data_IF_272997214493
#
_entry.id   IF_272997214493
#
_cell.length_a   1.000
_cell.length_b   1.000
_cell.length_c   1.000
_cell.angle_alpha   90.00
_cell.angle_beta   90.00
_cell.angle_gamma   90.00
#
_symmetry.space_group_name_H-M   'P 1'
#
loop_
_entity.id
_entity.type
_entity.pdbx_description
1 polymer ?
#
# COMPACT_ATOMS: atom_id res chain seq x y z
N UNK A 1 -58.20 -55.87 5.70
CA UNK A 1 -57.63 -54.58 5.74
C UNK A 1 -56.02 -54.87 5.79
N UNK A 2 -55.29 -55.66 6.52
CA UNK A 2 -53.79 -56.04 6.45
C UNK A 2 -53.00 -55.41 5.63
N UNK A 3 -53.49 -56.30 4.48
CA UNK A 3 -52.79 -56.12 2.77
C UNK A 3 -52.51 -54.80 2.62
N UNK A 4 -53.71 -54.06 3.23
CA UNK A 4 -53.72 -52.70 2.05
C UNK A 4 -53.08 -51.34 3.31
N UNK A 5 -52.57 -51.66 4.51
CA UNK A 5 -51.86 -51.38 5.24
C UNK A 5 -50.45 -51.92 4.65
N UNK A 6 -49.90 -52.72 4.60
CA UNK A 6 -48.90 -52.86 4.28
C UNK A 6 -48.23 -52.70 2.91
N UNK A 7 -49.36 -52.40 1.50
CA UNK A 7 -49.21 -51.23 0.70
C UNK A 7 -48.71 -50.19 0.85
N UNK A 8 -49.27 -49.32 1.76
CA UNK A 8 -49.39 -48.35 1.41
C UNK A 8 -47.86 -47.85 2.57
N UNK A 9 -47.61 -48.52 3.74
CA UNK A 9 -46.21 -48.76 4.52
C UNK A 9 -45.04 -48.65 3.43
N UNK A 10 -44.94 -49.66 2.11
CA UNK A 10 -43.75 -49.38 1.28
C UNK A 10 -44.11 -48.76 0.47
N UNK A 11 -45.13 -48.35 -0.03
CA UNK A 11 -45.28 -47.24 -0.86
C UNK A 11 -45.15 -45.33 -0.45
N UNK A 12 -45.09 -45.34 0.77
CA UNK A 12 -44.50 -44.23 2.21
C UNK A 12 -42.93 -44.29 2.10
N UNK A 13 -42.26 -45.59 2.07
CA UNK A 13 -40.80 -46.56 2.24
C UNK A 13 -40.50 -45.56 0.79
N UNK A 14 -40.90 -46.14 -0.58
CA UNK A 14 -40.40 -45.76 -1.54
C UNK A 14 -40.26 -44.64 -1.55
N UNK A 15 -41.40 -43.41 -1.37
CA UNK A 15 -41.33 -41.89 -1.82
C UNK A 15 -40.28 -41.21 -0.93
N UNK A 16 -40.05 -41.82 0.24
CA UNK A 16 -38.97 -41.03 1.00
C UNK A 16 -37.35 -41.18 0.35
N UNK A 17 -37.43 -41.88 -0.36
CA UNK A 17 -35.61 -41.78 -1.09
C UNK A 17 -35.78 -41.02 -2.34
N UNK A 18 -36.76 -40.64 -2.87
CA UNK A 18 -36.82 -39.53 -3.93
C UNK A 18 -36.53 -38.53 -3.66
N UNK A 19 -36.98 -37.89 -2.64
CA UNK A 19 -35.95 -36.24 -1.98
C UNK A 19 -35.11 -35.90 -2.09
N UNK A 20 -33.95 -36.89 -2.41
CA UNK A 20 -32.59 -36.15 -2.05
C UNK A 20 -31.93 -36.55 -3.76
N UNK A 21 -32.45 -36.03 -5.05
CA UNK A 21 -31.85 -35.58 -6.69
C UNK A 21 -31.95 -34.33 -6.92
N UNK A 22 -31.12 -33.88 -7.10
CA UNK A 22 -31.34 -32.55 -7.52
C UNK A 22 -31.20 -30.67 -7.37
N UNK A 23 -29.97 -30.80 -6.12
CA UNK A 23 -29.78 -29.59 -5.84
C UNK A 23 -28.25 -29.51 -6.04
N UNK A 24 -28.11 -29.60 -7.46
CA UNK A 24 -26.38 -29.25 -7.71
C UNK A 24 -26.41 -27.74 -8.24
N UNK A 25 -26.11 -26.80 -6.98
CA UNK A 25 -25.55 -25.73 -7.20
C UNK A 25 -24.77 -25.35 -7.97
N UNK A 26 -24.94 -24.19 -9.30
CA UNK A 26 -23.83 -23.80 -9.88
C UNK A 26 -22.51 -24.09 -9.18
N UNK A 27 -21.10 -24.44 -9.80
CA UNK A 27 -20.41 -24.60 -9.27
C UNK A 27 -20.11 -22.79 -9.40
N UNK A 28 -19.73 -21.94 -8.25
CA UNK A 28 -19.60 -20.65 -8.51
C UNK A 28 -18.22 -20.38 -9.45
N UNK A 29 -18.73 -19.63 -10.41
CA UNK A 29 -17.70 -19.06 -11.25
C UNK A 29 -16.22 -18.91 -10.88
N UNK A 30 -15.21 -19.15 -11.30
CA UNK A 30 -13.91 -19.58 -10.98
C UNK A 30 -13.15 -17.49 -11.07
N UNK A 31 -13.13 -17.57 -9.42
CA UNK A 31 -12.85 -15.89 -9.41
C UNK A 31 -12.11 -15.59 -10.06
N UNK A 32 -11.49 -14.57 -10.44
CA UNK A 32 -10.70 -13.67 -11.70
C UNK A 32 -9.10 -13.51 -10.77
N UNK A 33 -8.28 -14.09 -11.74
CA UNK A 33 -7.01 -13.92 -10.77
C UNK A 33 -6.53 -13.25 -10.01
N UNK A 34 -6.46 -12.67 -8.74
CA UNK A 34 -6.16 -11.49 -7.63
C UNK A 34 -4.56 -11.18 -8.18
N UNK A 35 -4.50 -9.94 -8.93
CA UNK A 35 -3.05 -9.13 -8.98
C UNK A 35 -3.10 -8.88 -7.06
N UNK A 36 -1.38 -9.38 -6.65
CA UNK A 36 -0.55 -9.07 -5.84
C UNK A 36 -0.53 -7.83 -5.57
N UNK A 37 -1.50 -7.49 -4.19
CA UNK A 37 -1.14 -6.17 -3.43
C UNK A 37 0.03 -6.02 -2.60
N UNK A 38 0.95 -4.73 -2.79
CA UNK A 38 2.37 -4.87 -2.22
C UNK A 38 2.55 -3.34 -1.02
N UNK A 39 3.24 -3.54 0.20
CA UNK A 39 3.10 -2.47 0.61
C UNK A 39 4.91 -2.37 0.86
N UNK A 40 4.87 -0.74 0.79
CA UNK A 40 5.58 -0.26 1.34
C UNK A 40 5.43 0.80 2.83
N UNK A 41 6.49 1.41 3.13
CA UNK A 41 6.53 2.07 4.47
C UNK A 41 7.66 3.32 4.09
N UNK A 42 7.24 4.33 4.32
CA UNK A 42 8.42 5.46 3.81
C UNK A 42 7.83 6.85 4.48
N UNK A 43 9.16 8.27 4.73
CA UNK A 43 8.68 9.23 4.30
C UNK A 43 8.30 9.98 2.99
N UNK A 44 7.53 10.58 3.28
CA UNK A 44 7.08 11.36 1.77
C UNK A 44 8.19 12.41 1.46
N UNK A 45 8.95 12.75 0.24
CA UNK A 45 10.19 13.26 -0.63
C UNK A 45 9.33 14.32 -1.27
N UNK A 46 8.16 13.97 -2.66
CA UNK A 46 8.05 14.68 -3.58
C UNK A 46 6.95 14.20 -3.50
N UNK A 47 5.70 15.03 -4.04
CA UNK A 47 4.42 15.08 -4.45
C UNK A 47 4.41 15.76 -6.13
N UNK A 48 3.85 15.12 -6.71
CA UNK A 48 3.26 15.50 -7.92
C UNK A 48 1.67 15.30 -8.36
N UNK A 49 0.56 15.88 -9.18
CA UNK A 49 -0.36 15.58 -9.68
C UNK A 49 -0.03 13.78 -9.96
N UNK A 50 0.88 13.44 -10.34
CA UNK A 50 0.73 11.86 -10.82
C UNK A 50 1.59 11.07 -10.13
N UNK A 51 2.20 11.07 -9.82
CA UNK A 51 3.83 10.77 -8.79
C UNK A 51 4.07 11.12 -7.34
N UNK A 52 4.15 9.90 -6.83
CA UNK A 52 4.45 10.09 -5.08
C UNK A 52 5.99 9.56 -5.06
N UNK A 53 7.05 10.13 -4.28
CA UNK A 53 7.95 9.92 -4.39
C UNK A 53 8.64 9.91 -2.72
N UNK A 54 8.93 8.41 -2.20
CA UNK A 54 8.89 7.55 -0.89
C UNK A 54 10.54 7.79 -0.24
N UNK A 55 10.75 7.96 0.51
CA UNK A 55 12.30 7.64 0.91
C UNK A 55 11.39 6.55 2.08
N UNK A 56 12.41 5.24 1.54
CA UNK A 56 12.59 4.11 2.71
C UNK A 56 14.15 3.78 3.41
N UNK A 57 14.13 3.61 4.55
CA UNK A 57 15.28 2.56 4.82
C UNK A 57 15.12 1.47 5.68
N UNK A 58 16.26 0.70 4.36
CA UNK A 58 16.28 -0.80 4.32
C UNK A 58 17.39 -0.88 4.99
N UNK A 59 17.57 -1.71 6.13
CA UNK A 59 19.16 -2.14 6.56
C UNK A 59 20.09 -0.92 6.51
N UNK A 60 19.35 0.31 6.98
CA UNK A 60 20.89 1.24 7.01
C UNK A 60 20.58 1.93 5.62
N UNK A 61 20.46 1.39 4.48
CA UNK A 61 20.60 1.93 3.36
C UNK A 61 19.14 2.58 2.77
N UNK A 62 19.08 4.06 2.54
CA UNK A 62 18.04 4.89 1.91
C UNK A 62 18.04 4.42 0.58
N UNK A 63 16.63 4.38 0.28
CA UNK A 63 16.13 4.31 -0.81
C UNK A 63 15.04 5.07 -0.98
N UNK A 64 15.03 5.60 -2.63
CA UNK A 64 13.60 6.40 -3.02
C UNK A 64 13.04 5.49 -3.62
N UNK A 65 11.76 5.11 -3.58
CA UNK A 65 10.48 4.82 -4.52
C UNK A 65 9.89 5.70 -5.33
N UNK A 66 9.23 5.45 -6.50
CA UNK A 66 8.50 6.32 -7.27
C UNK A 66 7.45 5.61 -7.45
N UNK A 67 6.08 5.89 -7.25
CA UNK A 67 4.83 5.17 -7.46
C UNK A 67 4.09 6.32 -8.32
N UNK A 68 3.44 5.58 -9.30
CA UNK A 68 2.22 6.36 -10.23
C UNK A 68 0.70 6.59 -9.48
N UNK A 69 0.59 7.57 -9.74
CA UNK A 69 -0.75 7.83 -8.93
C UNK A 69 -2.02 7.91 -10.19
N UNK A 70 -2.84 7.48 -10.43
CA UNK A 70 -3.72 7.30 -11.25
C UNK A 70 -4.87 7.85 -10.34
N UNK A 71 -5.21 8.54 -9.68
CA UNK A 71 -5.71 9.65 -8.82
C UNK A 71 -5.02 10.44 -7.95
N UNK A 72 -5.15 12.16 -8.07
CA UNK A 72 -4.41 12.85 -7.13
C UNK A 72 -4.72 12.12 -5.60
N UNK A 73 -3.83 12.34 -4.96
CA UNK A 73 -4.47 12.47 -3.73
C UNK A 73 -4.52 13.49 -2.78
N UNK A 74 -5.45 14.14 -2.01
CA UNK A 74 -5.25 15.42 -1.38
C UNK A 74 -4.74 15.40 0.43
N UNK A 75 -4.72 14.51 0.78
CA UNK A 75 -4.23 14.36 2.09
C UNK A 75 -2.90 14.12 2.68
N UNK A 76 -2.01 14.16 1.95
CA UNK A 76 -0.36 13.71 1.96
C UNK A 76 0.93 14.81 1.72
N UNK A 77 1.54 15.32 3.03
CA UNK A 77 2.42 16.35 2.81
C UNK A 77 3.99 15.83 2.84
N UNK A 78 4.61 16.42 1.94
CA UNK A 78 5.96 16.23 2.37
C UNK A 78 6.52 15.82 3.76
N UNK A 79 6.92 15.04 3.91
CA UNK A 79 7.97 14.73 5.46
C UNK A 79 6.92 14.02 6.16
N UNK A 80 6.02 13.29 5.32
CA UNK A 80 5.32 12.67 6.50
C UNK A 80 5.60 11.18 6.35
N UNK A 81 5.05 10.72 7.35
CA UNK A 81 5.34 8.98 7.43
C UNK A 81 4.19 8.26 6.87
N UNK A 82 4.12 7.44 5.79
CA UNK A 82 3.25 7.27 5.21
C UNK A 82 3.50 5.79 5.16
N UNK A 83 2.35 4.51 5.21
CA UNK A 83 1.84 3.13 4.80
C UNK A 83 1.30 3.16 3.06
N UNK A 84 2.11 3.01 1.89
CA UNK A 84 2.14 2.73 0.34
C UNK A 84 1.24 1.76 0.38
N UNK A 85 0.32 1.12 0.05
CA UNK A 85 -0.13 0.09 -0.92
C UNK A 85 -0.30 0.58 -2.65
N UNK A 86 0.70 -0.66 -3.17
CA UNK A 86 0.60 -0.54 -4.18
C UNK A 86 0.72 -1.97 -5.73
N UNK A 87 0.30 -1.60 -6.09
CA UNK A 87 0.27 -2.80 -7.50
C UNK A 87 1.96 -2.84 -8.60
N UNK A 88 2.02 -3.78 -9.22
CA UNK A 88 2.63 -3.50 -10.35
C UNK A 88 1.95 -3.62 -11.53
N UNK A 89 1.91 -2.62 -12.35
CA UNK A 89 1.07 -2.56 -13.77
C UNK A 89 1.43 -1.84 -14.85
N UNK A 90 1.77 -2.92 -15.81
CA UNK A 90 3.46 -2.03 -17.19
C UNK A 90 4.45 -2.04 -16.73
N UNK A 91 5.11 -2.92 -15.57
CA UNK A 91 6.67 -2.26 -14.95
C UNK A 91 6.65 -1.02 -14.40
N UNK A 92 5.31 -0.67 -13.91
CA UNK A 92 5.19 0.19 -13.18
C UNK A 92 4.56 0.30 -11.45
N UNK A 93 4.94 1.02 -10.69
CA UNK A 93 4.30 1.20 -9.35
C UNK A 93 2.99 2.16 -9.22
N UNK A 94 2.04 1.37 -9.51
CA UNK A 94 0.99 2.31 -9.19
C UNK A 94 0.41 2.18 -8.12
N UNK A 95 0.09 3.30 -7.18
CA UNK A 95 -0.04 3.62 -5.93
C UNK A 95 -1.80 3.31 -5.78
N UNK A 96 -2.41 2.80 -5.13
CA UNK A 96 -3.89 2.15 -4.84
C UNK A 96 -4.27 2.84 -3.73
N UNK A 97 -3.65 3.01 -2.43
CA UNK A 97 -3.73 3.42 -1.11
C UNK A 97 -2.41 4.01 -0.48
N UNK A 98 -3.19 4.79 -0.11
CA UNK A 98 -2.40 5.07 1.14
C UNK A 98 -2.58 5.57 3.07
N UNK A 99 -2.26 5.00 3.81
CA UNK A 99 -2.39 5.22 4.97
C UNK A 99 -1.37 5.92 6.02
N UNK A 100 -1.51 6.60 7.14
CA UNK A 100 -0.91 7.06 8.05
C UNK A 100 -0.11 5.70 8.51
N UNK A 101 1.19 6.03 8.88
CA UNK A 101 1.86 4.89 9.06
C UNK A 101 2.16 5.26 10.39
N UNK A 102 1.82 4.39 11.48
CA UNK A 102 1.89 4.22 13.15
C UNK A 102 3.66 3.98 13.21
N UNK A 103 3.77 5.23 13.56
CA UNK A 103 5.43 5.46 14.46
C UNK A 103 5.61 4.21 15.23
N UNK A 104 5.61 3.33 15.03
CA UNK A 104 6.45 2.40 15.77
C UNK A 104 7.91 3.24 16.24
N UNK A 105 8.03 3.41 17.61
CA UNK A 105 9.29 4.12 17.97
C UNK A 105 10.36 3.41 17.74
N UNK A 106 10.92 3.89 16.36
CA UNK A 106 12.69 3.70 16.36
C UNK A 106 12.94 4.89 15.11
N UNK A 107 12.53 6.17 15.90
CA UNK A 107 13.19 7.08 15.41
C UNK A 107 14.55 7.32 15.93
N UNK A 108 15.38 6.83 15.74
CA UNK A 108 16.85 6.94 16.13
C UNK A 108 16.93 8.27 15.49
N UNK A 109 16.63 9.48 16.35
CA UNK A 109 17.18 10.57 15.75
C UNK A 109 18.71 11.24 15.20
N UNK A 110 18.80 10.95 14.40
CA UNK A 110 19.88 11.82 13.51
C UNK A 110 19.67 12.82 13.40
N UNK A 111 19.40 13.91 14.56
CA UNK A 111 19.39 15.54 14.23
C UNK A 111 20.69 15.23 12.80
N UNK A 112 20.53 15.58 11.80
CA UNK A 112 20.63 16.53 11.09
C UNK A 112 21.26 17.99 11.43
N UNK A 113 22.16 18.31 12.34
CA UNK A 113 22.57 19.57 12.56
C UNK A 113 22.51 20.47 11.04
N UNK A 114 21.20 21.33 11.51
CA UNK A 114 21.41 22.22 10.10
C UNK A 114 23.03 23.32 10.13
N UNK A 115 23.39 23.19 9.41
CA UNK A 115 24.33 24.22 8.86
C UNK A 115 24.27 25.54 8.83
N UNK A 116 23.96 25.77 9.57
CA UNK A 116 24.11 27.62 9.97
C UNK A 116 25.13 27.98 9.41
N UNK A 117 24.62 28.13 8.36
CA UNK A 117 25.91 29.20 7.73
C UNK A 117 25.67 30.75 8.07
N UNK A 118 26.09 30.94 9.44
CA UNK A 118 26.20 32.30 9.78
C UNK A 118 27.73 32.68 9.20
N UNK A 119 27.31 34.17 8.99
CA UNK A 119 28.42 35.02 8.85
C UNK A 119 29.47 35.51 8.64
N UNK A 120 30.79 35.38 8.05
CA UNK A 120 32.13 35.87 8.48
C UNK A 120 31.96 37.04 7.77
N UNK A 121 31.13 38.40 9.02
CA UNK A 121 31.79 39.52 8.51
C UNK A 121 32.71 39.80 9.61
N UNK A 122 34.29 40.50 9.05
CA UNK A 122 35.00 40.95 9.91
C UNK A 122 36.09 40.53 8.61
N UNK A 123 37.21 41.19 8.19
CA UNK A 123 37.13 42.71 8.43
C UNK A 123 37.37 44.07 7.22
N UNK A 124 37.38 44.58 7.04
CA UNK A 124 37.78 45.95 6.03
C UNK A 124 39.58 45.93 6.91
N UNK A 125 40.41 46.39 5.36
CA UNK A 125 41.08 46.98 5.91
C UNK A 125 41.89 47.38 4.05
N UNK A 126 41.92 49.31 4.23
CA UNK A 126 42.31 49.54 2.39
C UNK A 126 43.87 49.48 2.50
N UNK A 127 44.09 49.65 0.80
CA UNK A 127 45.22 51.01 0.90
C UNK A 127 45.92 50.02 -0.19
N UNK A 128 45.88 51.16 -1.64
CA UNK A 128 46.87 51.37 -2.76
C UNK A 128 48.54 51.28 -2.37
N UNK A 129 48.90 50.69 -3.41
CA UNK A 129 49.93 51.34 -4.08
C UNK A 129 50.84 50.20 -4.34
N UNK A 130 50.97 50.31 -5.87
CA UNK A 130 52.03 49.42 -6.88
C UNK A 130 52.36 50.38 -8.09
N UNK A 131 53.50 51.17 -8.26
CA UNK A 131 54.21 51.44 -8.81
C UNK A 131 54.70 50.38 -10.04
N UNK A 132 54.49 50.49 -11.29
CA UNK A 132 55.41 50.79 -12.13
C UNK A 132 54.52 51.50 -13.40
#
# INVERSE_FOLDING_TARGET
MKRFLTGAAVLMLLSYTLAFAAGKQPAAAPTPPRIPEMNAAGRVTEISDSVLKIERTLKGKTETMEFFMEKPFLNIAVGDQIKVSYLIKEGRNVLLRTAPAKKTAVQNTKKEVPKEAKPVATKAAPVDKIEL
#
